data_IF_877963602382
#
_entry.id   IF_877963602382
#
_cell.length_a   1.000
_cell.length_b   1.000
_cell.length_c   1.000
_cell.angle_alpha   90.00
_cell.angle_beta   90.00
_cell.angle_gamma   90.00
#
_symmetry.space_group_name_H-M   'P 1'
#
loop_
_entity.id
_entity.type
_entity.pdbx_description
1 polymer ?
#
# COMPACT_ATOMS: atom_id res chain seq x y z
N UNK A 1 5.19 3.85 14.46
CA UNK A 1 5.64 2.47 14.23
C UNK A 1 6.78 2.55 12.98
N UNK A 2 7.93 2.38 12.81
CA UNK A 2 9.03 2.82 11.29
C UNK A 2 8.76 1.08 11.03
N UNK A 3 9.09 0.72 9.56
CA UNK A 3 9.07 -0.28 8.40
C UNK A 3 10.71 0.20 7.73
N UNK A 4 11.31 -0.34 7.59
CA UNK A 4 12.57 -0.67 6.03
C UNK A 4 11.99 -1.65 5.30
N UNK A 5 12.41 -0.79 3.94
CA UNK A 5 12.78 -1.75 2.86
C UNK A 5 13.69 -1.44 2.02
N UNK A 6 14.33 -2.13 1.61
CA UNK A 6 15.59 -2.46 0.80
C UNK A 6 15.37 -2.82 -0.50
N UNK A 7 15.35 -1.58 -1.21
CA UNK A 7 15.12 -1.56 -2.90
C UNK A 7 16.91 -2.34 -3.50
N UNK A 8 16.56 -3.08 -4.26
CA UNK A 8 17.67 -3.63 -4.98
C UNK A 8 17.58 -4.12 -6.30
N UNK A 9 16.44 -3.71 -7.06
CA UNK A 9 15.67 -3.97 -8.22
C UNK A 9 16.03 -2.79 -9.40
N UNK A 10 16.28 -1.57 -8.87
CA UNK A 10 16.07 -0.46 -9.58
C UNK A 10 17.37 -0.37 -10.56
N UNK A 11 16.77 -0.36 -11.85
CA UNK A 11 18.54 0.18 -12.75
C UNK A 11 18.85 0.97 -12.94
N UNK A 12 18.72 1.91 -12.11
CA UNK A 12 19.61 3.07 -11.40
C UNK A 12 20.00 2.80 -9.92
N UNK A 13 21.01 2.60 -10.49
CA UNK A 13 22.01 2.39 -8.70
C UNK A 13 21.75 3.09 -7.57
N UNK A 14 21.54 4.76 -7.66
CA UNK A 14 21.25 5.64 -7.32
C UNK A 14 20.17 5.58 -6.09
N UNK A 15 19.05 4.93 -6.57
CA UNK A 15 17.51 4.06 -5.96
C UNK A 15 17.60 3.17 -5.25
N UNK A 16 18.85 2.40 -5.63
CA UNK A 16 18.64 0.97 -4.46
C UNK A 16 19.72 1.51 -3.19
N UNK A 17 18.80 0.62 -2.65
CA UNK A 17 19.47 0.86 -0.95
C UNK A 17 17.70 0.83 0.15
N UNK A 18 18.36 1.32 1.69
CA UNK A 18 17.22 1.08 2.19
C UNK A 18 16.24 2.65 2.27
N UNK A 19 14.38 1.92 2.25
CA UNK A 19 13.78 3.09 2.54
C UNK A 19 12.94 3.00 3.59
N UNK A 20 12.74 3.77 4.26
CA UNK A 20 12.36 3.75 6.06
C UNK A 20 10.91 4.61 5.35
N UNK A 21 9.76 4.18 6.24
CA UNK A 21 8.86 4.94 6.29
C UNK A 21 7.89 3.96 7.56
N UNK A 22 6.68 5.14 7.58
CA UNK A 22 5.48 4.65 8.73
C UNK A 22 4.24 4.78 8.21
N UNK A 23 3.54 3.86 9.12
CA UNK A 23 1.56 4.12 9.26
C UNK A 23 1.57 5.57 9.09
N UNK A 24 1.07 6.27 8.21
CA UNK A 24 -0.04 7.83 8.31
C UNK A 24 -0.49 7.66 9.00
N UNK A 25 -0.46 8.97 10.16
CA UNK A 25 -1.25 9.72 10.77
C UNK A 25 -2.87 10.00 10.01
N UNK A 26 -3.14 10.62 11.50
CA UNK A 26 -5.09 11.33 10.65
C UNK A 26 -4.25 12.79 9.81
N UNK A 27 -3.34 13.44 10.32
CA UNK A 27 -3.27 14.49 9.57
C UNK A 27 -2.68 14.09 8.43
N UNK A 28 -1.61 12.65 8.06
CA UNK A 28 -0.73 12.72 7.04
C UNK A 28 -2.19 12.16 5.83
N UNK A 29 -2.90 11.60 6.60
CA UNK A 29 -4.09 10.92 5.87
C UNK A 29 -4.91 11.95 4.64
N UNK A 30 -5.30 13.35 5.32
CA UNK A 30 -5.85 14.76 5.18
C UNK A 30 -4.86 15.05 4.27
N UNK A 31 -3.45 15.21 4.14
CA UNK A 31 -2.64 15.53 3.39
C UNK A 31 -2.56 15.17 2.18
N UNK A 32 -2.41 13.69 2.27
CA UNK A 32 -2.49 12.91 1.41
C UNK A 32 -3.78 12.51 -0.06
N UNK A 33 -4.69 13.13 0.77
CA UNK A 33 -5.75 13.39 0.39
C UNK A 33 -6.06 14.87 -0.52
N UNK A 34 -5.30 15.92 0.13
CA UNK A 34 -5.28 17.37 -1.07
C UNK A 34 -4.28 17.14 -1.55
N UNK A 35 -3.05 16.53 -1.61
CA UNK A 35 -2.40 16.47 -3.03
C UNK A 35 -2.52 14.72 -3.86
N UNK A 36 -3.60 14.54 -3.62
CA UNK A 36 -4.59 13.57 -4.69
C UNK A 36 -5.00 14.70 -5.82
N UNK A 37 -5.95 15.38 -5.30
CA UNK A 37 -6.72 16.29 -5.72
C UNK A 37 -5.92 17.49 -6.36
N UNK A 38 -4.95 17.87 -5.90
CA UNK A 38 -3.87 18.69 -6.84
C UNK A 38 -3.18 17.73 -8.22
N UNK A 39 -2.72 16.83 -7.81
CA UNK A 39 -2.28 15.69 -8.56
C UNK A 39 -3.41 15.51 -9.97
N UNK A 40 -4.45 15.53 -9.61
CA UNK A 40 -5.67 15.24 -10.67
C UNK A 40 -6.10 16.28 -11.49
N UNK A 41 -5.61 17.32 -10.98
CA UNK A 41 -6.22 18.45 -11.82
C UNK A 41 -5.45 18.27 -13.07
N UNK A 42 -6.59 18.77 -14.45
CA UNK A 42 -7.74 19.45 -13.85
C UNK A 42 -9.26 18.71 -13.78
N UNK A 43 -8.67 17.25 -13.82
CA UNK A 43 -9.61 16.39 -13.89
C UNK A 43 -9.92 15.64 -12.50
N UNK A 44 -11.31 15.11 -12.86
CA UNK A 44 -11.66 14.68 -11.25
C UNK A 44 -11.58 12.88 -11.31
N UNK A 45 -11.36 13.40 -9.65
CA UNK A 45 -10.66 11.48 -9.37
C UNK A 45 -10.80 10.78 -9.52
N UNK A 46 -12.26 10.40 -9.95
CA UNK A 46 -13.32 9.31 -10.51
C UNK A 46 -13.45 9.18 -11.80
N UNK A 47 -12.72 10.20 -12.60
CA UNK A 47 -13.03 9.98 -14.13
C UNK A 47 -11.50 9.43 -14.40
N UNK A 48 -10.20 9.36 -13.94
CA UNK A 48 -9.21 9.39 -13.86
C UNK A 48 -9.21 7.31 -14.26
N UNK A 49 -8.57 6.74 -15.36
CA UNK A 49 -8.39 5.51 -15.16
C UNK A 49 -7.93 4.80 -14.21
N UNK A 50 -8.15 3.38 -14.04
CA UNK A 50 -7.72 3.12 -12.31
C UNK A 50 -6.69 2.59 -12.34
N UNK A 51 -5.47 2.35 -13.80
CA UNK A 51 -4.47 2.70 -13.26
C UNK A 51 -2.90 3.72 -12.80
N UNK A 52 -3.67 5.11 -13.11
CA UNK A 52 -3.33 5.86 -13.20
C UNK A 52 -3.66 6.67 -11.61
N UNK A 53 -4.78 6.29 -11.27
CA UNK A 53 -5.59 6.55 -9.64
C UNK A 53 -4.46 5.45 -8.82
N UNK A 54 -4.41 4.32 -9.23
CA UNK A 54 -3.60 3.57 -8.25
C UNK A 54 -2.15 4.18 -8.00
N UNK A 55 -1.75 4.59 -9.08
CA UNK A 55 -0.29 5.57 -9.06
C UNK A 55 -0.59 6.37 -8.49
N UNK A 56 -1.02 7.45 -8.97
CA UNK A 56 -1.14 8.45 -8.22
C UNK A 56 -1.61 8.52 -6.43
N UNK A 57 -2.11 7.48 -6.30
CA UNK A 57 -2.38 6.87 -4.53
C UNK A 57 -1.53 6.53 -3.90
N UNK A 58 -0.51 5.71 -4.68
CA UNK A 58 0.84 5.39 -4.31
C UNK A 58 1.68 6.26 -4.02
N UNK A 59 2.14 6.96 -4.93
CA UNK A 59 3.06 8.50 -5.20
C UNK A 59 2.18 9.32 -4.25
N UNK A 60 1.27 10.02 -3.75
CA UNK A 60 0.59 10.67 -2.55
C UNK A 60 0.60 10.09 -1.87
N UNK A 61 0.58 8.48 -1.30
CA UNK A 61 1.14 8.36 0.08
C UNK A 61 2.52 7.79 0.44
N UNK A 62 3.16 7.45 -0.69
CA UNK A 62 4.63 7.41 -0.28
C UNK A 62 5.52 8.76 0.12
N UNK A 63 5.22 9.83 -0.33
CA UNK A 63 5.33 11.20 -0.37
C UNK A 63 5.00 11.64 0.73
N UNK A 64 4.46 11.57 1.73
CA UNK A 64 3.90 11.53 2.83
C UNK A 64 4.62 10.63 3.87
N UNK A 65 4.87 9.39 3.61
CA UNK A 65 5.14 7.91 4.55
C UNK A 65 6.82 8.00 4.72
N UNK A 66 7.05 8.22 3.66
CA UNK A 66 9.27 7.98 3.62
C UNK A 66 9.68 9.24 4.82
N UNK A 67 10.34 8.74 5.39
CA UNK A 67 11.25 9.27 6.42
C UNK A 67 12.51 9.53 5.81
N UNK A 68 12.93 8.63 5.29
CA UNK A 68 14.39 8.20 4.52
C UNK A 68 14.64 7.35 3.32
N UNK A 69 15.42 7.63 2.25
CA UNK A 69 14.92 6.88 0.91
C UNK A 69 16.88 7.17 0.66
N UNK A 70 16.95 6.29 -0.62
CA UNK A 70 18.37 6.69 -1.07
C UNK A 70 18.48 7.93 -2.25
N UNK A 71 19.74 8.24 -2.68
CA UNK A 71 19.76 9.36 -3.61
C UNK A 71 18.60 9.34 -4.54
N UNK A 72 18.25 10.10 -5.33
CA UNK A 72 17.44 10.63 -6.62
C UNK A 72 16.20 10.22 -6.61
N UNK A 73 15.19 9.86 -5.41
CA UNK A 73 14.21 9.71 -4.77
C UNK A 73 13.52 10.79 -4.61
N UNK A 74 13.85 12.31 -4.76
CA UNK A 74 13.62 13.16 -3.71
C UNK A 74 14.38 14.50 -4.98
N UNK A 75 13.21 15.25 -4.96
CA UNK A 75 13.46 16.50 -5.50
C UNK A 75 13.08 17.87 -4.83
N UNK A 76 13.80 18.82 -5.01
CA UNK A 76 13.23 20.20 -4.22
C UNK A 76 12.73 20.86 -5.45
N UNK A 77 11.28 21.35 -5.15
CA UNK A 77 10.84 22.31 -5.87
C UNK A 77 9.77 23.12 -5.26
N UNK A 78 9.78 24.62 -5.04
CA UNK A 78 9.47 25.55 -4.15
C UNK A 78 9.30 25.63 -3.00
N UNK A 79 11.07 25.03 -2.78
CA UNK A 79 11.09 24.71 -1.39
C UNK A 79 10.45 23.72 -0.75
N UNK A 80 9.70 22.42 -1.11
CA UNK A 80 9.38 21.73 -0.44
C UNK A 80 10.21 20.09 -1.36
N UNK A 81 9.99 19.31 -0.12
CA UNK A 81 10.91 17.93 -0.57
C UNK A 81 9.23 17.03 -1.05
N UNK A 82 9.85 16.77 -2.26
CA UNK A 82 9.29 15.91 -2.94
C UNK A 82 8.88 14.83 -3.80
N UNK A 83 8.89 13.72 -3.86
CA UNK A 83 9.16 12.48 -4.44
C UNK A 83 9.33 12.80 -5.78
N UNK A 84 10.39 12.62 -6.51
CA UNK A 84 11.10 13.06 -8.31
C UNK A 84 9.81 11.77 -8.62
N UNK A 85 8.62 11.99 -8.90
CA UNK A 85 7.93 11.52 -9.46
C UNK A 85 8.24 11.44 -10.89
N UNK A 86 8.26 12.48 -11.58
CA UNK A 86 8.83 12.23 -12.88
C UNK A 86 9.91 10.92 -13.11
N UNK A 87 11.16 10.88 -12.96
CA UNK A 87 12.10 9.64 -12.67
C UNK A 87 11.16 8.78 -12.55
N UNK A 88 10.63 8.70 -11.00
CA UNK A 88 10.09 7.13 -10.82
C UNK A 88 8.88 6.84 -11.17
N UNK A 89 7.97 7.82 -12.17
CA UNK A 89 7.02 7.30 -12.88
C UNK A 89 7.57 6.83 -14.32
N UNK A 90 8.55 7.54 -15.40
CA UNK A 90 9.27 7.06 -16.51
C UNK A 90 10.38 6.25 -16.42
N UNK A 91 10.82 6.01 -15.69
CA UNK A 91 11.88 5.08 -15.31
C UNK A 91 12.09 3.49 -14.51
N UNK A 92 11.10 4.00 -13.49
CA UNK A 92 11.47 2.96 -11.85
C UNK A 92 9.95 2.98 -11.20
N UNK A 93 9.04 2.88 -12.59
CA UNK A 93 7.43 2.57 -11.73
C UNK A 93 7.45 1.17 -10.86
N UNK A 94 8.01 -0.07 -11.12
CA UNK A 94 7.95 -1.07 -10.15
C UNK A 94 9.06 -1.17 -9.14
N UNK A 95 9.83 0.07 -9.22
CA UNK A 95 10.50 0.19 -7.44
C UNK A 95 9.26 0.93 -6.44
N UNK A 96 8.96 1.52 -7.12
CA UNK A 96 7.61 2.35 -6.43
C UNK A 96 6.57 1.54 -6.25
N UNK A 97 6.05 0.74 -7.17
CA UNK A 97 5.17 0.15 -6.66
C UNK A 97 5.63 -1.26 -5.49
N UNK A 98 6.86 -1.85 -5.24
CA UNK A 98 7.36 -2.59 -4.61
C UNK A 98 7.24 -1.78 -3.16
N UNK A 99 7.92 -0.86 -2.97
CA UNK A 99 7.85 -0.03 -1.58
C UNK A 99 6.45 0.32 -1.03
N UNK A 100 5.70 0.85 -2.08
CA UNK A 100 3.85 0.41 -1.70
C UNK A 100 3.76 -0.60 -1.69
N UNK A 101 3.69 -1.99 -2.22
CA UNK A 101 2.95 -2.95 -1.74
C UNK A 101 3.76 -3.22 -0.15
N UNK A 102 4.68 -3.40 0.17
CA UNK A 102 5.41 -3.33 1.35
C UNK A 102 4.83 -3.07 2.61
N UNK A 103 4.55 -1.52 2.08
CA UNK A 103 3.61 -0.59 3.21
C UNK A 103 2.07 -1.26 3.25
N UNK A 104 1.48 -1.48 2.27
CA UNK A 104 0.45 -2.00 2.37
C UNK A 104 0.22 -3.25 2.61
N UNK A 105 1.25 -4.04 2.91
CA UNK A 105 1.64 -5.52 3.71
C UNK A 105 1.18 -5.22 5.33
N UNK A 106 2.25 -4.17 5.10
CA UNK A 106 2.89 -3.63 7.06
C UNK A 106 1.77 -3.07 7.23
N UNK A 107 0.61 -2.03 6.92
CA UNK A 107 -0.54 -1.49 6.96
C UNK A 107 -1.17 -2.70 7.71
N UNK A 108 -1.53 -4.12 7.01
CA UNK A 108 -2.88 -4.42 6.92
C UNK A 108 -2.55 -5.61 8.40
N UNK A 109 -1.15 -5.76 8.56
CA UNK A 109 -1.01 -6.68 9.90
C UNK A 109 -0.86 -6.10 11.12
N UNK A 110 -1.46 -4.51 11.03
CA UNK A 110 -1.50 -3.75 12.15
C UNK A 110 -3.35 -2.87 12.11
N UNK A 111 -3.94 -3.36 11.37
CA UNK A 111 -5.18 -3.10 11.53
C UNK A 111 -5.61 -3.54 12.44
N UNK A 112 -6.55 -3.17 13.64
CA UNK A 112 -7.79 -3.78 14.36
C UNK A 112 -8.65 -4.93 13.72
N UNK A 113 -8.01 -6.05 13.62
CA UNK A 113 -9.19 -7.11 13.30
C UNK A 113 -7.97 -8.38 12.53
N UNK A 114 -7.34 -7.73 12.18
CA UNK A 114 -6.68 -8.77 10.76
C UNK A 114 -6.06 -9.89 11.94
N UNK A 115 -5.79 -10.11 13.26
CA UNK A 115 -5.50 -11.04 14.03
C UNK A 115 -6.68 -11.79 14.14
N UNK A 116 -7.67 -11.68 13.45
CA UNK A 116 -8.76 -12.94 13.55
C UNK A 116 -9.19 -14.37 12.98
N UNK A 117 -7.72 -14.35 11.94
CA UNK A 117 -8.33 -15.42 9.96
C UNK A 117 -7.16 -16.01 10.68
N UNK A 118 -6.60 -16.39 11.69
CA UNK A 118 -5.23 -17.79 11.64
C UNK A 118 -6.03 -18.78 12.33
N UNK A 119 -6.84 -19.60 12.12
CA UNK A 119 -7.71 -20.35 12.58
C UNK A 119 -8.66 -20.68 11.59
N UNK A 120 -8.56 -21.83 10.74
CA UNK A 120 -9.54 -23.21 10.00
C UNK A 120 -8.56 -23.62 9.03
N UNK A 121 -7.49 -24.20 9.29
CA UNK A 121 -6.89 -24.98 8.71
C UNK A 121 -6.44 -26.11 8.87
N UNK A 122 -7.20 -27.44 8.46
CA UNK A 122 -7.84 -28.80 8.66
C UNK A 122 -7.87 -29.17 10.13
N UNK A 123 -7.99 -30.71 9.99
CA UNK A 123 -8.52 -31.95 9.30
C UNK A 123 -9.86 -31.99 9.09
N UNK A 124 -10.18 -32.64 7.82
CA UNK A 124 -10.92 -34.05 7.46
C UNK A 124 -11.47 -35.18 8.44
N UNK A 125 -13.12 -34.23 9.31
CA UNK A 125 -13.63 -35.77 9.93
C UNK A 125 -14.92 -35.80 9.07
N UNK A 126 -14.95 -36.98 8.34
CA UNK A 126 -16.59 -37.35 8.14
C UNK A 126 -16.60 -38.45 8.78
N UNK A 127 -17.44 -38.65 9.56
CA UNK A 127 -18.10 -40.02 9.65
C UNK A 127 -19.87 -39.65 9.88
N UNK A 128 -19.94 -41.31 8.68
CA UNK A 128 -21.69 -41.60 8.39
C UNK A 128 -21.96 -42.15 9.89
N UNK A 129 -23.69 -42.01 10.03
CA UNK A 129 -24.49 -42.62 10.59
C UNK A 129 -24.48 -41.99 12.04
N UNK A 130 -26.25 -42.06 12.29
CA UNK A 130 -27.19 -42.30 13.51
C UNK A 130 -28.07 -41.43 13.00
N UNK A 131 -29.44 -42.82 12.34
CA UNK A 131 -30.32 -43.34 12.85
C UNK A 131 -31.60 -42.22 13.77
N UNK A 132 -32.20 -42.06 13.30
CA UNK A 132 -33.94 -42.34 14.14
C UNK A 132 -34.30 -41.49 14.71
N UNK A 133 -34.98 -40.73 14.55
CA UNK A 133 -36.80 -40.95 15.26
C UNK A 133 -37.88 -40.43 14.98
N UNK A 134 -38.78 -40.71 14.45
CA UNK A 134 -40.16 -40.33 14.10
C UNK A 134 -40.83 -38.84 14.55
N UNK A 135 -41.42 -38.22 13.68
CA UNK A 135 -42.35 -37.56 14.71
C UNK A 135 -43.46 -37.18 13.32
N UNK A 136 -44.49 -37.59 13.65
CA UNK A 136 -46.21 -38.04 12.86
C UNK A 136 -46.52 -36.81 12.60
N UNK A 137 -47.28 -37.08 10.84
CA UNK A 137 -48.33 -36.41 10.09
C UNK A 137 -49.48 -35.77 11.55
N UNK A 138 -50.37 -34.76 10.64
CA UNK A 138 -51.55 -34.80 10.97
C UNK A 138 -52.55 -34.85 10.06
#
# INVERSE_FOLDING_TARGET
MQFTFNVQSSTDPKLNGPVTYHIPTLYERIQIGKRKTQLCAPYKWEDMPQTERSLTEALCTLEFIIDTAPEGWWTTEGGERLLEIGTLAEHQEHVLWEVYADFIVNRERFRPGAQRSAGNGGPNSNPTDLEGSQSTEP
#
